data_IF_730846589353
#
_entry.id   IF_730846589353
#
_cell.length_a   1.000
_cell.length_b   1.000
_cell.length_c   1.000
_cell.angle_alpha   90.00
_cell.angle_beta   90.00
_cell.angle_gamma   90.00
#
_symmetry.space_group_name_H-M   'P 1'
#
loop_
_entity.id
_entity.type
_entity.pdbx_description
1 polymer ?
#
# COMPACT_ATOMS: atom_id res chain seq x y z
N UNK A 1 35.34 -14.50 -1.90
CA UNK A 1 34.53 -14.66 -1.23
C UNK A 1 34.15 -12.89 -0.90
N UNK A 2 34.43 -11.94 -0.95
CA UNK A 2 34.30 -10.55 -1.01
C UNK A 2 32.81 -10.36 -2.54
N UNK A 3 33.33 -10.64 -3.40
CA UNK A 3 32.05 -10.45 -4.32
C UNK A 3 31.37 -11.57 -4.67
N UNK A 4 31.33 -12.38 -4.17
CA UNK A 4 30.05 -13.32 -3.68
C UNK A 4 29.03 -12.59 -2.51
N UNK A 5 29.68 -12.26 -1.54
CA UNK A 5 28.84 -11.44 -0.77
C UNK A 5 28.21 -10.50 -0.93
N UNK A 6 29.12 -9.42 -1.82
CA UNK A 6 28.11 -8.29 -2.62
C UNK A 6 27.37 -9.07 -3.61
N UNK A 7 27.48 -9.71 -4.05
CA UNK A 7 26.30 -10.52 -5.11
C UNK A 7 25.29 -10.62 -4.22
N UNK A 8 25.52 -11.52 -2.70
CA UNK A 8 24.06 -11.92 -1.69
C UNK A 8 23.45 -10.87 -1.88
N UNK A 9 24.02 -9.50 -1.20
CA UNK A 9 23.28 -8.84 -0.46
C UNK A 9 22.53 -7.87 -1.79
N UNK A 10 22.87 -8.14 -2.69
CA UNK A 10 22.58 -6.98 -4.02
C UNK A 10 21.08 -7.99 -4.43
N UNK A 11 21.65 -9.35 -4.60
CA UNK A 11 19.91 -9.97 -4.64
C UNK A 11 19.05 -9.66 -3.83
N UNK A 12 19.69 -10.09 -2.45
CA UNK A 12 18.69 -9.42 -1.73
C UNK A 12 17.53 -8.55 -1.27
N UNK A 13 18.66 -7.15 -1.90
CA UNK A 13 17.94 -5.98 -2.01
C UNK A 13 16.94 -5.98 -3.22
N UNK A 14 17.29 -6.51 -4.39
CA UNK A 14 16.45 -6.48 -5.76
C UNK A 14 15.42 -7.39 -5.23
N UNK A 15 15.24 -8.46 -4.55
CA UNK A 15 14.03 -8.99 -4.30
C UNK A 15 12.59 -8.79 -3.56
N UNK A 16 13.07 -7.78 -2.03
CA UNK A 16 12.48 -7.11 -1.28
C UNK A 16 11.82 -5.91 -2.36
N UNK A 17 12.37 -5.21 -2.92
CA UNK A 17 12.22 -4.31 -3.69
C UNK A 17 10.88 -4.64 -4.93
N UNK A 18 11.14 -5.45 -5.62
CA UNK A 18 10.03 -6.30 -6.39
C UNK A 18 8.88 -6.58 -5.43
N UNK A 19 8.82 -6.90 -4.42
CA UNK A 19 7.82 -7.84 -3.23
C UNK A 19 6.98 -6.34 -3.65
N UNK A 20 7.68 -5.80 -2.85
CA UNK A 20 6.83 -4.08 -2.73
C UNK A 20 6.27 -3.00 -3.71
N UNK A 21 7.43 -3.14 -4.92
CA UNK A 21 6.69 -2.75 -5.96
C UNK A 21 5.37 -3.77 -6.38
N UNK A 22 5.11 -4.97 -6.55
CA UNK A 22 3.87 -5.55 -6.74
C UNK A 22 2.78 -4.80 -6.19
N UNK A 23 3.18 -5.21 -4.97
CA UNK A 23 1.97 -4.32 -4.00
C UNK A 23 1.75 -3.10 -3.87
N UNK A 24 2.61 -2.39 -4.59
CA UNK A 24 1.97 -0.42 -4.56
C UNK A 24 1.42 -1.09 -6.30
N UNK A 25 1.83 -1.34 -7.06
CA UNK A 25 1.15 -1.69 -8.35
C UNK A 25 -0.64 -1.96 -8.32
N UNK A 26 -0.53 -3.04 -7.47
CA UNK A 26 -1.95 -3.58 -7.13
C UNK A 26 -2.82 -3.25 -6.67
N UNK A 27 -2.58 -2.17 -5.19
CA UNK A 27 -3.09 -1.10 -4.79
C UNK A 27 -3.57 -0.12 -5.49
N UNK A 28 -2.68 0.01 -6.42
CA UNK A 28 -3.01 1.27 -7.42
C UNK A 28 -4.29 0.87 -8.76
N UNK A 29 -3.97 -0.31 -9.30
CA UNK A 29 -4.84 -0.83 -10.04
C UNK A 29 -6.24 -0.63 -9.06
N UNK A 30 -6.22 -1.62 -8.17
CA UNK A 30 -7.59 -1.56 -7.24
C UNK A 30 -8.18 -0.05 -6.60
N UNK A 31 -6.90 0.47 -6.31
CA UNK A 31 -7.94 1.98 -6.85
C UNK A 31 -8.16 2.61 -7.50
N UNK A 32 -8.02 2.23 -8.67
CA UNK A 32 -8.36 2.74 -10.00
C UNK A 32 -9.27 2.04 -10.27
N UNK A 33 -9.69 0.98 -10.27
CA UNK A 33 -10.84 0.05 -10.29
C UNK A 33 -12.21 0.45 -9.32
N UNK A 34 -12.03 0.77 -7.85
CA UNK A 34 -12.95 1.76 -7.58
C UNK A 34 -13.46 2.80 -8.10
N UNK A 35 -12.31 3.53 -8.42
CA UNK A 35 -12.55 5.01 -8.55
C UNK A 35 -13.76 4.69 -9.85
N UNK A 36 -13.39 4.20 -10.98
CA UNK A 36 -14.02 3.49 -12.08
C UNK A 36 -15.46 2.94 -11.98
N UNK A 37 -15.45 1.60 -10.82
CA UNK A 37 -16.50 1.35 -10.69
C UNK A 37 -17.40 2.37 -9.80
N UNK A 38 -17.43 3.56 -9.07
CA UNK A 38 -18.22 4.72 -8.92
C UNK A 38 -18.75 5.44 -9.61
N UNK A 39 -18.65 4.68 -10.90
CA UNK A 39 -19.03 5.78 -11.69
C UNK A 39 -20.67 5.92 -12.76
N UNK A 40 -20.79 4.52 -12.36
CA UNK A 40 -22.67 4.23 -13.09
C UNK A 40 -23.78 4.48 -12.27
N UNK A 41 -23.56 4.95 -10.77
CA UNK A 41 -24.87 5.22 -10.11
C UNK A 41 -25.16 7.01 -10.08
N UNK A 42 -26.53 7.03 -10.80
CA UNK A 42 -27.26 8.29 -10.69
C UNK A 42 -27.47 8.83 -8.95
N UNK A 43 -26.94 9.53 -8.18
CA UNK A 43 -27.79 10.47 -7.64
C UNK A 43 -26.91 10.24 -5.72
N UNK A 44 -26.65 11.35 -5.00
CA UNK A 44 -25.58 11.54 -4.19
C UNK A 44 -26.13 10.29 -2.92
N UNK A 45 -26.66 9.24 -2.58
CA UNK A 45 -27.34 8.90 -1.75
C UNK A 45 -27.18 7.28 -2.12
N UNK A 46 -26.79 6.99 -3.22
CA UNK A 46 -26.66 6.18 -4.33
C UNK A 46 -24.96 5.63 -4.43
N UNK A 47 -24.61 6.39 -4.46
CA UNK A 47 -22.70 6.35 -4.49
C UNK A 47 -22.32 5.69 -3.02
N UNK A 48 -22.94 5.90 -1.97
CA UNK A 48 -22.15 5.57 -0.28
C UNK A 48 -22.75 3.88 -0.37
N UNK A 49 -24.17 3.48 -1.12
CA UNK A 49 -24.29 2.33 -0.83
C UNK A 49 -23.47 1.11 -2.02
N UNK A 50 -23.29 2.22 -3.29
CA UNK A 50 -22.60 1.11 -4.03
C UNK A 50 -21.28 0.94 -3.83
N UNK A 51 -20.51 2.09 -3.29
CA UNK A 51 -19.03 2.42 -2.90
C UNK A 51 -18.54 1.43 -1.90
N UNK A 52 -19.54 1.52 -0.62
CA UNK A 52 -19.61 -0.07 0.58
C UNK A 52 -19.73 -1.26 -0.51
N UNK A 53 -20.59 -1.25 -0.98
CA UNK A 53 -20.71 -2.82 -1.74
C UNK A 53 -19.67 -3.36 -2.48
N UNK A 54 -18.95 -2.23 -3.33
CA UNK A 54 -17.72 -2.82 -3.91
C UNK A 54 -16.31 -2.65 -3.03
N UNK A 55 -16.34 -2.09 -1.90
CA UNK A 55 -15.51 -2.60 -0.72
C UNK A 55 -15.48 -3.84 -0.11
N UNK A 56 -16.94 -3.90 0.18
CA UNK A 56 -17.46 -5.34 0.40
C UNK A 56 -16.66 -6.77 -0.53
N UNK A 57 -17.33 -6.37 -1.56
CA UNK A 57 -16.97 -7.57 -2.82
C UNK A 57 -15.03 -7.51 -2.92
N UNK A 58 -14.92 -6.72 -3.04
CA UNK A 58 -12.98 -6.35 -3.12
C UNK A 58 -12.70 -7.14 -1.86
N UNK A 59 -12.70 -6.67 -1.09
CA UNK A 59 -12.54 -7.14 0.64
C UNK A 59 -11.87 -8.77 0.19
N UNK A 60 -12.66 -9.40 -0.67
CA UNK A 60 -12.45 -10.98 -0.83
C UNK A 60 -11.46 -10.99 -1.77
N UNK A 61 -10.39 -10.23 -2.21
CA UNK A 61 -9.13 -10.40 -3.01
C UNK A 61 -7.90 -11.22 -2.14
N UNK A 62 -7.04 -11.40 -2.32
CA UNK A 62 -5.92 -12.81 -1.80
C UNK A 62 -5.22 -11.34 -1.37
N UNK A 63 -4.98 -11.90 0.04
CA UNK A 63 -3.81 -10.88 0.72
C UNK A 63 -4.16 -9.13 0.91
N UNK A 64 -5.59 -8.73 0.32
CA UNK A 64 -6.00 -7.48 1.31
C UNK A 64 -7.02 -7.96 2.89
N UNK A 65 -6.49 -7.09 3.53
CA UNK A 65 -7.32 -7.29 4.60
C UNK A 65 -8.25 -6.41 4.97
N UNK A 66 -8.53 -5.10 4.76
CA UNK A 66 -9.61 -4.39 4.49
C UNK A 66 -9.47 -3.01 3.27
N UNK A 67 -10.20 -2.41 3.41
CA UNK A 67 -10.67 -1.03 2.25
C UNK A 67 -10.79 0.11 3.27
N UNK A 68 -10.85 1.25 3.40
CA UNK A 68 -11.50 2.17 3.80
C UNK A 68 -11.55 3.48 3.20
N UNK A 69 -12.33 4.29 2.93
CA UNK A 69 -12.46 5.37 2.36
C UNK A 69 -13.34 6.45 3.66
N UNK A 70 -12.14 7.51 4.15
CA UNK A 70 -12.47 8.33 4.78
C UNK A 70 -12.80 9.70 4.76
N UNK A 71 -13.60 10.85 5.31
CA UNK A 71 -13.09 12.16 4.69
C UNK A 71 -11.57 12.77 5.37
N UNK A 72 -11.38 14.06 5.20
CA UNK A 72 -10.10 14.85 5.73
C UNK A 72 -9.73 15.12 7.16
N UNK A 73 -10.95 14.62 7.95
CA UNK A 73 -11.12 14.47 9.53
C UNK A 73 -10.81 13.22 9.98
N UNK A 74 -10.89 12.02 8.88
CA UNK A 74 -10.43 10.43 9.14
C UNK A 74 -11.59 9.84 9.85
N UNK A 75 -13.15 10.21 9.28
CA UNK A 75 -13.95 9.83 9.85
C UNK A 75 -14.50 8.96 8.37
N UNK A 76 -14.40 7.16 8.49
CA UNK A 76 -14.89 6.29 7.82
C UNK A 76 -15.73 6.61 7.18
N UNK A 77 -16.24 7.09 5.60
CA UNK A 77 -17.20 6.74 5.34
C UNK A 77 -17.80 5.45 4.26
N UNK A 78 -16.73 4.60 4.27
CA UNK A 78 -16.86 3.60 3.97
C UNK A 78 -15.78 2.33 3.85
N UNK A 79 -16.33 1.18 4.47
CA UNK A 79 -14.91 0.32 4.63
C UNK A 79 -15.68 -1.30 4.26
N UNK A 80 -14.61 -2.15 4.15
CA UNK A 80 -15.01 -3.56 3.97
C UNK A 80 -15.49 -4.28 4.49
N UNK A 81 -15.60 -3.61 6.10
CA UNK A 81 -16.47 -4.10 7.22
C UNK A 81 -17.46 -3.12 7.49
N UNK A 82 -18.63 -3.15 7.56
CA UNK A 82 -20.00 -1.88 7.76
C UNK A 82 -19.55 -1.64 8.95
N UNK A 83 -19.56 -2.41 10.06
CA UNK A 83 -19.23 -2.16 11.50
C UNK A 83 -18.31 -0.83 11.62
N UNK A 84 -17.26 -0.97 10.73
CA UNK A 84 -16.29 -0.02 11.15
C UNK A 84 -16.73 1.52 10.41
N UNK A 85 -18.29 1.87 9.49
CA UNK A 85 -18.47 2.80 9.09
C UNK A 85 -18.72 4.08 10.10
N UNK A 86 -18.63 4.92 10.21
CA UNK A 86 -18.95 6.28 11.26
C UNK A 86 -17.64 6.48 12.10
N UNK A 87 -16.79 5.10 11.87
CA UNK A 87 -15.94 5.52 13.01
C UNK A 87 -14.48 6.11 12.68
N UNK A 88 -13.82 6.73 13.52
CA UNK A 88 -12.26 6.98 13.36
C UNK A 88 -11.21 6.34 12.97
N UNK A 89 -10.78 6.48 11.74
CA UNK A 89 -10.06 5.40 11.22
C UNK A 89 -8.52 6.31 11.78
N UNK A 90 -7.89 7.22 11.45
CA UNK A 90 -7.06 8.12 11.43
C UNK A 90 -7.52 9.60 12.15
N UNK A 91 -6.58 10.24 13.57
CA UNK A 91 -7.11 11.56 14.08
C UNK A 91 -6.83 12.37 12.74
N UNK A 92 -7.55 13.88 13.25
CA UNK A 92 -7.32 14.72 12.41
C UNK A 92 -5.52 14.98 12.08
N UNK A 93 -5.30 14.79 13.03
CA UNK A 93 -3.62 15.23 13.10
C UNK A 93 -2.81 13.92 12.19
N UNK A 94 -3.16 13.31 12.59
CA UNK A 94 -2.46 11.69 11.64
C UNK A 94 -3.23 12.05 10.30
N UNK A 95 -4.13 12.69 10.14
CA UNK A 95 -4.31 12.68 8.19
C UNK A 95 -3.26 13.79 7.74
N UNK A 96 -3.57 14.68 8.70
CA UNK A 96 -2.14 15.52 8.07
C UNK A 96 -1.26 15.72 7.73
N UNK A 97 -0.71 14.58 9.29
CA UNK A 97 1.05 14.02 8.92
C UNK A 97 1.24 12.90 7.45
N UNK A 98 -0.23 12.51 7.25
CA UNK A 98 -0.06 11.87 6.07
C UNK A 98 0.25 12.35 4.59
N UNK A 99 0.25 13.86 4.43
CA UNK A 99 0.37 14.35 3.53
C UNK A 99 -0.14 13.97 2.50
N UNK A 100 -1.27 13.42 2.19
CA UNK A 100 -2.13 12.96 1.60
C UNK A 100 -2.49 13.72 -0.30
N UNK A 101 -1.65 12.69 -1.39
CA UNK A 101 -1.54 13.87 -2.07
C UNK A 101 -2.62 12.49 -3.66
N UNK A 102 -2.13 13.01 -4.81
CA UNK A 102 -2.96 12.24 -6.00
C UNK A 102 -1.92 11.51 -6.41
N UNK A 103 -1.08 11.05 -5.92
CA UNK A 103 0.17 9.61 -5.84
C UNK A 103 -0.33 8.92 -4.83
N UNK A 104 -0.39 7.98 -5.19
CA UNK A 104 -0.41 6.76 -4.20
C UNK A 104 1.08 6.91 -3.24
N UNK A 105 0.84 6.19 -1.80
CA UNK A 105 1.65 6.39 -0.90
C UNK A 105 1.64 5.35 -0.02
N UNK A 106 2.83 4.51 0.64
CA UNK A 106 2.37 3.53 0.93
C UNK A 106 3.12 3.46 2.62
N UNK A 107 2.59 3.34 3.73
CA UNK A 107 3.40 2.76 5.27
C UNK A 107 2.86 1.34 5.34
N UNK A 108 3.92 1.03 6.22
CA UNK A 108 4.15 -0.46 7.30
C UNK A 108 3.33 0.07 8.52
N UNK A 109 2.29 -0.46 8.63
CA UNK A 109 1.85 -0.56 9.59
C UNK A 109 1.96 -2.16 10.57
N UNK A 110 2.35 -2.27 12.13
CA UNK A 110 2.60 -2.63 13.03
C UNK A 110 1.62 -3.86 13.67
N UNK A 111 0.40 -2.95 14.10
CA UNK A 111 -0.89 -2.88 14.71
C UNK A 111 -2.17 -2.85 14.12
N UNK A 112 -2.99 -3.85 14.37
CA UNK A 112 -3.12 -4.74 14.55
C UNK A 112 -2.71 -5.88 14.50
N UNK A 113 -2.62 -5.52 13.34
CA UNK A 113 -1.59 -6.89 12.67
C UNK A 113 -0.50 -6.51 11.67
N UNK A 114 0.75 -7.11 11.70
CA UNK A 114 1.81 -6.23 10.05
C UNK A 114 0.89 -6.40 8.42
N UNK A 115 0.95 -5.33 8.25
CA UNK A 115 -0.02 -4.62 7.07
C UNK A 115 1.37 -3.66 6.40
N UNK A 116 1.14 -3.70 5.04
CA UNK A 116 1.33 -2.73 4.19
C UNK A 116 0.22 -1.99 3.79
N UNK A 117 0.13 -0.69 4.30
CA UNK A 117 -1.67 0.12 3.98
C UNK A 117 -0.65 0.86 2.65
N UNK A 118 -1.39 1.28 1.55
CA UNK A 118 -1.52 2.18 0.92
C UNK A 118 -2.42 3.37 0.68
N UNK A 119 -2.36 4.28 0.31
CA UNK A 119 -3.36 5.57 0.16
C UNK A 119 -2.87 6.15 -0.17
N UNK A 120 -4.17 6.92 -1.08
CA UNK A 120 -3.91 8.54 -1.67
C UNK A 120 -5.28 9.25 -1.83
N UNK A 121 -5.30 10.50 -2.26
CA UNK A 121 -6.57 10.99 -2.76
C UNK A 121 -7.85 9.90 -3.42
N UNK A 122 -8.71 9.90 -3.15
CA UNK A 122 -9.96 9.38 -3.65
C UNK A 122 -10.70 10.37 -4.46
N UNK A 123 -10.56 9.87 -6.09
CA UNK A 123 -10.90 10.81 -6.97
C UNK A 123 -12.56 10.40 -7.40
N UNK A 124 -13.49 9.81 -7.24
CA UNK A 124 -14.74 9.39 -7.73
C UNK A 124 -15.12 10.25 -9.63
N UNK A 125 -14.84 9.39 -10.31
CA UNK A 125 -14.94 9.85 -11.65
C UNK A 125 -16.12 10.25 -12.04
N UNK A 126 -16.22 11.59 -11.87
CA UNK A 126 -17.63 12.40 -12.18
C UNK A 126 -17.34 12.70 -13.46
N UNK A 127 -18.55 11.92 -14.13
CA UNK A 127 -19.31 11.87 -15.47
C UNK A 127 -19.57 13.29 -16.52
N UNK A 128 -20.05 14.39 -15.19
CA UNK A 128 -20.36 15.81 -15.27
C UNK A 128 -19.36 16.41 -16.09
N UNK A 129 -18.03 15.78 -15.95
CA UNK A 129 -17.33 17.20 -16.42
C UNK A 129 -16.74 16.81 -18.24
N UNK A 130 -17.22 15.68 -18.44
CA UNK A 130 -16.30 15.38 -20.01
C UNK A 130 -17.24 16.61 -21.06
N UNK A 131 -18.54 16.65 -20.89
CA UNK A 131 -19.38 16.88 -22.17
C UNK A 131 -20.83 18.39 -22.55
N UNK A 132 -20.39 19.42 -21.18
CA UNK A 132 -20.47 20.67 -21.62
C UNK A 132 -19.80 21.66 -21.93
N UNK A 133 -19.25 21.70 -23.16
CA UNK A 133 -18.86 23.21 -23.20
C UNK A 133 -19.64 23.27 -24.59
N UNK A 134 -20.30 24.10 -23.67
CA UNK A 134 -21.61 24.74 -24.93
C UNK A 134 -22.55 25.31 -23.87
N UNK A 135 -22.92 26.88 -23.61
CA UNK A 135 -23.81 27.05 -23.28
C UNK A 135 -24.26 27.46 -21.41
N UNK A 136 -23.65 28.49 -21.51
CA UNK A 136 -23.58 29.94 -20.53
C UNK A 136 -24.68 29.84 -19.65
N UNK A 137 -24.65 29.00 -18.30
CA UNK A 137 -25.60 29.88 -17.36
C UNK A 137 -25.02 30.54 -16.22
N UNK A 138 -24.83 31.24 -16.11
CA UNK A 138 -23.91 32.21 -14.97
C UNK A 138 -23.94 32.29 -13.67
N UNK A 139 -25.42 31.04 -13.50
CA UNK A 139 -25.93 30.74 -11.86
C UNK A 139 -25.82 30.18 -10.92
N UNK A 140 -25.17 28.75 -11.97
CA UNK A 140 -25.02 27.59 -11.23
C UNK A 140 -23.83 27.41 -10.49
N UNK A 141 -22.99 28.25 -10.43
CA UNK A 141 -21.50 28.33 -9.65
C UNK A 141 -21.21 28.31 -8.91
N UNK A 142 -22.21 28.42 -8.04
CA UNK A 142 -21.97 28.51 -6.36
C UNK A 142 -22.59 27.18 -5.76
N UNK A 143 -22.90 26.31 -6.68
CA UNK A 143 -23.68 25.14 -6.14
C UNK A 143 -22.46 23.81 -6.73
N UNK A 144 -21.43 24.22 -7.00
CA UNK A 144 -20.22 23.26 -6.72
C UNK A 144 -20.17 22.79 -5.34
N UNK A 145 -20.61 21.90 -4.98
CA UNK A 145 -20.07 21.56 -3.67
C UNK A 145 -19.10 20.62 -3.38
N UNK A 146 -18.28 21.90 -2.78
CA UNK A 146 -17.15 21.43 -2.40
C UNK A 146 -17.01 19.84 -1.71
N UNK A 147 -16.54 19.23 -2.71
CA UNK A 147 -16.15 17.78 -2.22
C UNK A 147 -15.70 17.48 -1.32
N UNK A 148 -15.65 17.46 -0.15
CA UNK A 148 -15.18 16.92 0.91
C UNK A 148 -13.70 16.14 0.30
N UNK A 149 -12.85 16.26 0.55
CA UNK A 149 -11.37 15.54 0.13
C UNK A 149 -11.40 14.10 0.73
N UNK A 150 -11.74 13.30 -0.42
CA UNK A 150 -11.56 11.74 0.56
C UNK A 150 -10.58 10.80 0.28
N UNK A 151 -10.33 10.21 1.16
CA UNK A 151 -8.89 9.57 1.02
C UNK A 151 -9.52 8.03 1.32
N UNK A 152 -8.74 7.31 0.47
CA UNK A 152 -8.82 5.71 0.53
C UNK A 152 -7.59 5.08 0.47
N UNK A 153 -7.81 3.90 1.45
CA UNK A 153 -6.83 2.97 2.16
C UNK A 153 -7.32 1.66 1.86
N UNK A 154 -6.02 0.55 1.70
CA UNK A 154 -5.65 -0.31 1.41
C UNK A 154 -4.84 -0.83 2.33
N UNK A 155 -5.32 -2.05 2.85
CA UNK A 155 -4.15 -2.59 3.56
C UNK A 155 -3.87 -3.89 3.02
N UNK A 156 -2.79 -4.36 3.03
CA UNK A 156 -2.21 -5.53 2.51
C UNK A 156 -1.86 -7.07 3.39
N UNK A 157 -1.85 -7.34 3.94
CA UNK A 157 -1.32 -8.38 4.87
C UNK A 157 -0.06 -8.43 4.14
N UNK A 158 1.15 -8.51 5.24
CA UNK A 158 2.78 -8.70 5.56
C UNK A 158 3.59 -9.45 5.85
N UNK A 159 2.80 -10.19 6.58
CA UNK A 159 3.00 -11.41 7.03
C UNK A 159 4.01 -12.39 6.10
N UNK A 160 3.86 -12.32 4.81
CA UNK A 160 4.87 -13.50 4.07
C UNK A 160 5.48 -13.09 3.58
N UNK A 161 5.40 -11.51 3.16
CA UNK A 161 6.66 -10.60 2.71
C UNK A 161 8.26 -10.47 4.39
N UNK A 162 7.55 -10.33 5.57
CA UNK A 162 7.87 -10.27 6.84
C UNK A 162 8.76 -11.52 6.65
N UNK A 163 7.79 -12.89 6.57
CA UNK A 163 8.48 -14.27 6.54
C UNK A 163 9.55 -14.43 5.58
N UNK A 164 9.66 -13.84 4.43
CA UNK A 164 10.47 -14.27 3.33
C UNK A 164 11.42 -13.16 3.64
N UNK A 165 11.35 -12.03 4.10
CA UNK A 165 12.38 -10.99 4.28
C UNK A 165 13.50 -11.97 5.63
N UNK A 166 12.55 -12.42 6.97
CA UNK A 166 13.12 -13.12 7.66
C UNK A 166 13.62 -14.27 7.66
N UNK A 167 13.64 -15.27 6.89
CA UNK A 167 14.03 -16.51 5.98
C UNK A 167 15.43 -15.81 4.96
N UNK A 168 15.18 -14.63 4.73
CA UNK A 168 16.51 -14.71 3.94
C UNK A 168 17.38 -14.14 4.56
N UNK A 169 17.22 -12.92 5.51
CA UNK A 169 18.08 -12.81 6.43
C UNK A 169 18.71 -13.52 7.10
N UNK A 170 17.98 -14.39 7.23
CA UNK A 170 18.57 -15.91 8.53
C UNK A 170 19.77 -16.30 7.23
N UNK A 171 19.42 -16.88 5.95
CA UNK A 171 20.20 -17.39 5.44
C UNK A 171 21.52 -16.84 4.85
N UNK A 172 21.11 -15.05 4.71
CA UNK A 172 22.54 -14.62 4.77
C UNK A 172 23.48 -14.49 5.52
N UNK A 173 23.11 -14.70 6.92
CA UNK A 173 23.54 -14.52 8.21
C UNK A 173 24.41 -16.09 8.30
N UNK A 174 23.91 -17.22 7.86
CA UNK A 174 24.70 -18.29 7.46
C UNK A 174 25.66 -18.30 6.52
N UNK A 175 25.37 -17.99 5.59
CA UNK A 175 26.06 -18.04 4.58
C UNK A 175 27.38 -16.93 4.39
N UNK A 176 27.02 -15.92 5.60
CA UNK A 176 28.07 -15.05 5.68
C UNK A 176 29.70 -15.51 7.09
N UNK A 177 28.47 -16.63 7.78
CA UNK A 177 29.49 -17.43 8.42
C UNK A 177 30.11 -18.37 8.08
N UNK A 178 29.62 -19.18 7.43
CA UNK A 178 30.28 -20.05 6.51
C UNK A 178 31.37 -19.46 5.69
N UNK A 179 31.17 -18.49 5.43
CA UNK A 179 32.48 -17.80 4.51
C UNK A 179 33.48 -17.01 5.44
N UNK A 180 33.49 -16.91 6.46
CA UNK A 180 33.94 -16.65 7.58
C UNK A 180 35.34 -17.84 8.23
N UNK A 181 34.09 -19.07 8.25
CA UNK A 181 35.15 -20.28 8.40
C UNK A 181 35.62 -20.54 7.71
N UNK A 182 35.26 -21.12 6.08
CA UNK A 182 36.58 -20.99 5.03
C UNK A 182 37.38 -20.37 5.28
N UNK A 183 36.97 -18.83 5.32
CA UNK A 183 38.38 -17.67 5.28
C UNK A 183 39.44 -18.26 6.59
N UNK A 184 39.10 -18.50 7.58
CA UNK A 184 39.80 -18.34 8.55
C UNK A 184 40.62 -20.08 8.71
N UNK A 185 40.07 -20.85 7.90
CA UNK A 185 40.35 -22.64 7.56
C UNK A 185 41.68 -22.66 6.77
N UNK A 186 41.51 -21.48 6.00
CA UNK A 186 42.99 -21.63 4.83
C UNK A 186 43.43 -20.52 4.99
N UNK A 187 43.50 -19.80 5.94
CA UNK A 187 44.70 -18.76 6.38
C UNK A 187 45.37 -19.59 7.61
N UNK A 188 44.69 -20.81 8.42
CA UNK A 188 44.88 -21.45 9.72
C UNK A 188 45.93 -22.54 8.95
N UNK A 189 45.28 -23.63 7.77
CA UNK A 189 46.22 -24.14 6.62
C UNK A 189 47.45 -23.56 6.25
N UNK A 190 47.73 -22.13 5.60
CA UNK A 190 48.70 -21.44 5.03
C UNK A 190 49.66 -21.51 6.13
N UNK A 191 49.02 -20.85 7.10
CA UNK A 191 50.65 -20.46 8.74
C UNK A 191 50.62 -21.83 8.82
N UNK A 192 50.12 -23.50 8.92
CA UNK A 192 50.28 -24.43 9.29
C UNK A 192 51.88 -25.18 8.30
N UNK A 193 51.39 -24.96 6.82
CA UNK A 193 52.08 -25.18 5.76
C UNK A 193 53.46 -24.28 5.87
N UNK A 194 53.15 -23.00 6.53
CA UNK A 194 54.68 -22.57 6.57
C UNK A 194 55.68 -22.76 7.47
N UNK A 195 55.10 -23.40 8.83
CA UNK A 195 55.34 -23.53 9.73
C UNK A 195 56.62 -24.83 9.87
N UNK A 196 55.90 -25.95 8.61
CA UNK A 196 56.52 -27.07 8.45
C UNK A 196 57.60 -27.17 7.13
#
# INVERSE_FOLDING_TARGET
>A
VVLFSAMIVRDYGRETTAARQTIEEKGSVLIRALESGTRVGMGMRMHHAQLQALLEEMAWQPGVLWFAVTDDNGTIIAHSDPQQVGQTLYSPAQMRALAVGEQARWRRLSEPQPAMEIYRQFRPLNPARGHHRGMMNRGDSALAQATVPQVIFIAFDSRELDAAQARGQRNMVIMLGAAALVTAATILAQVWFRRY
#
